data_IF_569527057377
#
_entry.id   IF_569527057377
#
_cell.length_a   1.000
_cell.length_b   1.000
_cell.length_c   1.000
_cell.angle_alpha   90.00
_cell.angle_beta   90.00
_cell.angle_gamma   90.00
#
_symmetry.space_group_name_H-M   'P 1'
#
loop_
_entity.id
_entity.type
_entity.pdbx_description
1 polymer ?
#
# COMPACT_ATOMS: atom_id res chain seq x y z
N UNK A 1 7.44 6.69 20.17
CA UNK A 1 8.33 6.37 19.41
C UNK A 1 9.20 7.31 18.06
N UNK A 2 10.15 6.84 17.64
CA UNK A 2 10.09 7.85 16.21
C UNK A 2 10.13 6.79 15.21
N UNK A 3 9.81 7.92 13.98
CA UNK A 3 9.66 6.47 12.95
C UNK A 3 11.31 6.95 11.95
N UNK A 4 11.60 5.39 11.81
CA UNK A 4 12.42 5.44 10.77
C UNK A 4 12.57 6.45 9.14
N UNK A 5 12.72 7.64 9.08
CA UNK A 5 12.86 7.62 8.09
C UNK A 5 14.26 7.54 7.13
N UNK A 6 13.97 6.48 6.13
CA UNK A 6 15.23 5.98 4.90
C UNK A 6 14.60 5.67 3.76
N UNK A 7 14.88 5.76 2.58
CA UNK A 7 14.63 5.12 0.99
C UNK A 7 14.92 3.52 1.52
N UNK A 8 13.69 2.85 1.17
CA UNK A 8 13.84 0.97 1.37
C UNK A 8 13.85 0.78 -0.24
N UNK A 9 14.34 0.40 -0.76
CA UNK A 9 14.41 -0.65 -2.23
C UNK A 9 13.84 -2.01 -1.61
N UNK A 10 12.68 -2.42 -2.64
CA UNK A 10 12.00 -3.22 -2.61
C UNK A 10 12.32 -4.00 -3.69
N UNK A 11 12.94 -3.94 -4.55
CA UNK A 11 13.20 -4.08 -5.70
C UNK A 11 13.50 -5.58 -5.60
N UNK A 12 12.86 -6.56 -6.34
CA UNK A 12 12.49 -8.06 -5.68
C UNK A 12 12.91 -8.57 -4.33
N UNK A 13 12.44 -8.08 -3.67
CA UNK A 13 12.69 -8.21 -2.20
C UNK A 13 10.92 -9.45 -1.90
N UNK A 14 11.50 -10.42 -1.25
CA UNK A 14 10.33 -10.77 -0.66
C UNK A 14 9.87 -10.34 1.03
N UNK A 15 8.70 -9.48 0.89
CA UNK A 15 8.13 -8.75 2.45
C UNK A 15 6.85 -9.84 2.82
N UNK A 16 6.79 -11.21 2.54
CA UNK A 16 5.49 -12.11 3.19
C UNK A 16 6.61 -11.94 4.34
N UNK A 17 4.96 -11.95 5.39
CA UNK A 17 5.35 -11.99 7.18
C UNK A 17 5.69 -10.79 7.47
N UNK A 18 5.91 -9.27 6.51
CA UNK A 18 6.40 -7.99 7.01
C UNK A 18 5.41 -7.70 8.08
N UNK A 19 5.47 -6.49 8.72
CA UNK A 19 4.58 -6.34 9.63
C UNK A 19 4.29 -4.45 8.58
N UNK A 20 3.19 -4.35 8.24
CA UNK A 20 3.08 -3.12 7.64
C UNK A 20 2.28 -1.94 8.24
N UNK A 21 2.20 -1.96 9.67
CA UNK A 21 1.86 -0.77 10.48
C UNK A 21 2.79 0.58 10.52
N UNK A 22 2.43 1.94 10.41
CA UNK A 22 3.04 2.67 11.35
C UNK A 22 4.02 3.46 9.94
N UNK A 23 3.59 2.86 8.96
CA UNK A 23 4.41 2.51 7.63
C UNK A 23 3.90 4.38 7.26
N UNK A 24 5.08 4.75 6.53
CA UNK A 24 4.81 6.28 5.73
C UNK A 24 5.41 5.45 4.31
N UNK A 25 4.13 5.77 3.41
CA UNK A 25 4.31 4.94 2.03
C UNK A 25 3.98 5.70 1.01
N UNK A 26 4.19 7.53 1.62
CA UNK A 26 4.20 8.51 0.22
C UNK A 26 5.10 8.22 -0.28
N UNK A 27 4.43 8.52 -2.11
CA UNK A 27 5.35 8.17 -3.20
C UNK A 27 6.49 6.97 -3.95
N UNK A 28 5.25 5.69 -2.76
CA UNK A 28 6.25 4.50 -2.76
C UNK A 28 5.63 4.10 -4.96
N UNK A 29 4.66 4.46 -5.45
CA UNK A 29 5.04 4.41 -7.01
C UNK A 29 3.73 3.48 -7.01
N UNK A 30 4.24 1.85 -7.45
CA UNK A 30 3.37 1.30 -8.20
C UNK A 30 3.42 -0.56 -7.77
N UNK A 31 2.45 -1.04 -6.70
CA UNK A 31 2.41 -2.44 -7.00
C UNK A 31 1.92 -2.82 -8.25
N UNK A 32 3.56 -4.05 -8.44
CA UNK A 32 2.84 -4.07 -10.13
C UNK A 32 3.24 -6.28 -10.06
N UNK A 33 2.77 -6.89 -10.48
CA UNK A 33 2.97 -8.36 -10.12
C UNK A 33 2.74 -8.77 -9.10
N UNK A 34 2.61 -8.26 -8.09
CA UNK A 34 2.57 -8.39 -6.84
C UNK A 34 0.83 -9.50 -6.71
N UNK A 35 1.27 -10.41 -5.76
CA UNK A 35 -0.43 -10.63 -4.39
C UNK A 35 -0.74 -10.06 -3.54
N UNK A 36 -1.86 -9.43 -3.96
CA UNK A 36 -1.95 -8.80 -2.64
C UNK A 36 -3.26 -9.30 -2.03
N UNK A 37 -3.45 -11.11 -2.34
CA UNK A 37 -4.45 -12.42 -1.54
C UNK A 37 -4.29 -11.54 -0.09
N UNK A 38 -5.60 -11.21 0.51
CA UNK A 38 -5.69 -11.29 2.02
C UNK A 38 -5.27 -10.09 3.06
N UNK A 39 -4.68 -8.97 1.57
CA UNK A 39 -4.95 -7.62 2.74
C UNK A 39 -6.04 -6.65 2.83
N UNK A 40 -6.04 -6.56 3.76
CA UNK A 40 -7.39 -5.68 4.31
C UNK A 40 -6.60 -4.07 4.43
N UNK A 41 -7.41 -3.20 4.08
CA UNK A 41 -7.05 -1.74 4.00
C UNK A 41 -7.92 -0.98 5.42
N UNK A 42 -7.54 -0.32 6.40
CA UNK A 42 -8.10 -0.10 7.65
C UNK A 42 -7.93 0.87 7.91
N UNK A 43 -8.35 2.21 8.44
CA UNK A 43 -7.34 3.35 9.10
C UNK A 43 -6.48 3.60 7.98
N UNK A 44 -6.55 3.78 6.75
CA UNK A 44 -5.59 4.19 6.36
C UNK A 44 -6.15 5.65 5.55
N UNK A 45 -5.32 6.20 4.85
CA UNK A 45 -5.31 7.79 3.48
C UNK A 45 -5.44 6.63 2.69
N UNK A 46 -6.47 6.81 1.91
CA UNK A 46 -6.69 6.08 0.60
C UNK A 46 -6.73 7.16 -0.61
N UNK A 47 -6.55 8.28 -0.23
CA UNK A 47 -6.94 9.38 -1.17
C UNK A 47 -5.91 9.03 -2.28
N UNK A 48 -6.31 9.06 -3.89
CA UNK A 48 -5.37 8.87 -4.82
C UNK A 48 -5.52 7.06 -5.16
N UNK A 49 -5.67 6.56 -4.38
CA UNK A 49 -5.05 4.97 -4.52
C UNK A 49 -6.25 4.35 -5.57
N UNK A 50 -5.32 3.66 -7.01
CA UNK A 50 -5.86 3.17 -7.47
C UNK A 50 -5.63 1.67 -7.95
N UNK A 51 -6.82 0.78 -8.11
CA UNK A 51 -6.68 -0.66 -8.58
C UNK A 51 -6.80 -0.73 -10.15
N UNK A 52 -6.29 -1.44 -10.61
CA UNK A 52 -6.25 -1.61 -12.27
C UNK A 52 -6.32 -0.39 -12.91
N UNK A 53 -6.05 0.93 -12.57
CA UNK A 53 -6.29 2.24 -13.19
C UNK A 53 -7.19 2.82 -12.35
N UNK A 54 -8.20 2.03 -11.61
CA UNK A 54 -9.74 2.56 -10.94
C UNK A 54 -9.54 3.22 -9.96
N UNK A 55 -9.88 4.44 -9.73
CA UNK A 55 -9.61 5.23 -8.02
C UNK A 55 -10.67 4.06 -7.02
N UNK A 56 -10.39 3.93 -6.03
CA UNK A 56 -10.91 3.11 -5.02
C UNK A 56 -12.21 3.72 -4.49
N UNK A 57 -11.76 4.75 -4.15
CA UNK A 57 -12.98 5.66 -3.79
C UNK A 57 -14.79 5.27 -5.19
N UNK A 58 -13.95 5.38 -6.02
CA UNK A 58 -15.32 5.00 -7.35
C UNK A 58 -15.68 3.83 -7.52
N UNK A 59 -14.91 2.58 -6.71
CA UNK A 59 -15.49 1.57 -6.64
C UNK A 59 -16.10 1.17 -5.38
N UNK A 60 -15.95 1.65 -4.47
CA UNK A 60 -16.73 1.60 -2.99
C UNK A 60 -18.10 2.75 -3.15
N UNK A 61 -17.98 3.21 -4.10
CA UNK A 61 -19.58 4.59 -3.80
C UNK A 61 -20.66 3.79 -3.84
N UNK A 62 -20.73 2.64 -4.10
CA UNK A 62 -22.11 1.62 -3.88
C UNK A 62 -22.33 0.66 -3.06
N UNK A 63 -20.99 0.84 -1.78
CA UNK A 63 -21.09 0.02 -0.91
C UNK A 63 -21.87 0.39 0.86
#
# INVERSE_FOLDING_TARGET
MNLKVEPLDLQMADVSGSKWQEVRAEELGQFRNCDLSNVEITDCDITGLKINGILISDLIKGK
#
